data_IF_130333652074
#
_entry.id   IF_130333652074
#
_cell.length_a   1.000
_cell.length_b   1.000
_cell.length_c   1.000
_cell.angle_alpha   90.00
_cell.angle_beta   90.00
_cell.angle_gamma   90.00
#
_symmetry.space_group_name_H-M   'P 1'
#
loop_
_entity.id
_entity.type
_entity.pdbx_description
1 polymer ?
#
# COMPACT_ATOMS: atom_id res chain seq x y z
N UNK A 1 -0.30 -23.49 23.93
CA UNK A 1 0.18 -23.49 23.03
C UNK A 1 -0.02 -22.08 22.31
N UNK A 2 0.48 -21.09 21.60
CA UNK A 2 0.17 -20.39 21.08
C UNK A 2 -1.08 -20.77 19.76
N UNK A 3 -2.40 -20.12 19.82
CA UNK A 3 -3.24 -20.59 18.65
C UNK A 3 -2.78 -19.21 17.48
N UNK A 4 -1.55 -19.99 16.95
CA UNK A 4 -1.43 -18.88 15.69
C UNK A 4 -1.68 -18.77 14.60
N UNK A 5 -3.04 -19.71 15.14
CA UNK A 5 -4.41 -19.87 13.58
C UNK A 5 -5.26 -18.13 13.64
N UNK A 6 -4.60 -17.25 12.60
CA UNK A 6 -5.43 -15.95 12.48
C UNK A 6 -6.46 -16.46 11.73
N UNK A 7 -7.71 -15.71 12.34
CA UNK A 7 -9.41 -15.46 11.34
C UNK A 7 -8.98 -14.95 10.45
N UNK A 8 -9.93 -15.72 9.31
CA UNK A 8 -9.64 -15.03 7.66
C UNK A 8 -10.76 -14.85 7.34
N UNK A 9 -11.50 -13.93 7.02
CA UNK A 9 -13.04 -12.91 6.21
C UNK A 9 -12.86 -12.64 4.96
N UNK A 10 -11.49 -12.65 4.47
CA UNK A 10 -11.54 -12.41 2.88
C UNK A 10 -9.90 -12.84 2.18
N UNK A 11 -9.70 -13.91 1.12
CA UNK A 11 -8.62 -14.11 0.98
C UNK A 11 -8.37 -14.13 -1.02
N UNK A 12 -7.38 -13.46 -1.58
CA UNK A 12 -7.43 -13.88 -2.98
C UNK A 12 -5.82 -14.08 -3.28
N UNK A 13 -5.51 -14.43 -4.30
CA UNK A 13 -4.26 -14.39 -4.81
C UNK A 13 -3.52 -13.21 -5.26
N UNK A 14 -2.48 -12.69 -4.56
CA UNK A 14 -2.44 -11.68 -5.10
C UNK A 14 -1.00 -11.19 -6.15
N UNK A 15 -1.03 -10.28 -6.47
CA UNK A 15 0.18 -10.08 -7.36
C UNK A 15 1.78 -9.98 -7.39
N UNK A 16 1.70 -10.63 -5.86
CA UNK A 16 3.41 -11.33 -6.00
C UNK A 16 3.50 -12.87 -5.75
N UNK A 17 4.58 -13.65 -6.13
CA UNK A 17 4.59 -14.95 -6.57
C UNK A 17 4.89 -15.70 -4.87
N UNK A 18 3.62 -16.92 -5.33
CA UNK A 18 3.45 -17.38 -4.09
C UNK A 18 2.44 -17.08 -3.08
N UNK A 19 2.34 -15.62 -2.73
CA UNK A 19 1.48 -14.65 -1.72
C UNK A 19 -0.02 -14.73 -2.35
N UNK A 20 -0.75 -14.66 -0.73
CA UNK A 20 -1.76 -14.28 -0.76
C UNK A 20 -2.36 -12.97 -0.35
N UNK A 21 -3.01 -12.16 -0.42
CA UNK A 21 -3.66 -11.12 0.26
C UNK A 21 -5.10 -11.41 1.05
N UNK A 22 -4.80 -10.89 2.42
CA UNK A 22 -5.65 -11.60 3.40
C UNK A 22 -6.29 -10.10 4.15
N UNK A 23 -7.55 -10.72 4.37
CA UNK A 23 -8.31 -9.42 5.35
C UNK A 23 -8.36 -10.54 6.72
N UNK A 24 -8.14 -10.14 7.80
CA UNK A 24 -8.52 -11.01 9.11
C UNK A 24 -10.01 -10.40 9.64
N UNK A 25 -9.75 -11.34 10.51
CA UNK A 25 -11.47 -11.17 11.17
C UNK A 25 -11.33 -9.44 12.10
N UNK A 26 -9.90 -9.27 12.24
CA UNK A 26 -9.88 -7.71 12.76
C UNK A 26 -9.36 -6.57 11.65
N UNK A 27 -9.95 -7.16 10.76
CA UNK A 27 -10.84 -6.05 9.82
C UNK A 27 -8.72 -5.51 9.28
N UNK A 28 -7.83 -5.88 9.27
CA UNK A 28 -6.74 -5.79 9.17
C UNK A 28 -6.07 -6.66 7.72
N UNK A 29 -5.42 -5.69 6.88
CA UNK A 29 -4.69 -6.07 5.68
C UNK A 29 -3.28 -6.84 5.77
N UNK A 30 -2.99 -8.54 5.05
CA UNK A 30 -2.49 -8.75 5.03
C UNK A 30 -1.56 -9.33 4.14
N UNK A 31 -0.48 -9.77 3.72
CA UNK A 31 -0.09 -10.74 2.68
C UNK A 31 0.54 -11.86 3.38
N UNK A 32 0.79 -12.86 2.79
CA UNK A 32 0.90 -14.19 3.59
C UNK A 32 1.41 -14.96 2.33
N UNK A 33 1.94 -16.23 2.81
CA UNK A 33 2.21 -17.36 1.68
C UNK A 33 1.09 -18.10 1.31
N UNK A 34 0.77 -18.50 0.18
CA UNK A 34 -0.82 -19.47 -0.17
C UNK A 34 -0.87 -20.86 0.81
N UNK A 35 0.34 -21.32 0.48
CA UNK A 35 0.36 -22.91 1.27
C UNK A 35 -0.25 -22.84 2.69
N UNK A 36 -0.53 -21.42 3.49
CA UNK A 36 -0.54 -21.24 4.97
C UNK A 36 -1.80 -20.93 5.18
N UNK A 37 -2.96 -20.53 3.40
CA UNK A 37 -4.26 -20.04 4.10
C UNK A 37 -5.15 -21.49 3.81
N UNK A 38 -6.09 -21.55 4.99
CA UNK A 38 -6.95 -22.72 5.18
C UNK A 38 -8.76 -22.48 5.14
N UNK A 39 -9.34 -23.09 4.17
CA UNK A 39 -10.39 -23.06 4.34
C UNK A 39 -11.41 -24.17 4.72
N UNK A 40 -12.26 -24.71 6.29
CA UNK A 40 -12.61 -25.48 6.62
C UNK A 40 -14.20 -25.40 6.47
N UNK A 41 -13.96 -26.49 5.11
CA UNK A 41 -15.64 -26.37 4.61
C UNK A 41 -16.62 -26.92 5.21
N UNK A 42 -16.37 -27.34 6.63
CA UNK A 42 -18.23 -28.39 6.95
C UNK A 42 -18.13 -26.50 8.18
N UNK A 43 -16.96 -25.77 8.20
CA UNK A 43 -17.81 -25.22 9.90
C UNK A 43 -17.71 -23.22 8.69
N UNK A 44 -17.85 -23.65 7.65
CA UNK A 44 -17.39 -22.29 6.76
C UNK A 44 -16.59 -20.96 7.04
N UNK A 45 -15.55 -21.45 7.62
CA UNK A 45 -14.85 -21.01 8.25
C UNK A 45 -13.55 -20.63 7.31
N UNK A 46 -12.56 -19.55 7.62
CA UNK A 46 -11.02 -19.52 7.11
C UNK A 46 -10.50 -19.27 7.98
N UNK A 47 -8.80 -20.02 8.17
CA UNK A 47 -7.61 -19.25 9.06
C UNK A 47 -6.40 -18.97 7.98
N UNK A 48 -5.57 -18.43 8.57
CA UNK A 48 -4.05 -18.55 8.05
C UNK A 48 -3.03 -18.86 9.43
N UNK A 49 -2.13 -20.41 8.92
CA UNK A 49 -1.62 -20.73 10.22
C UNK A 49 -0.34 -19.83 9.96
N UNK A 50 0.04 -18.95 10.74
CA UNK A 50 1.26 -18.38 11.06
C UNK A 50 2.28 -19.11 12.18
N UNK A 51 2.22 -20.26 12.45
CA UNK A 51 3.20 -20.80 12.82
C UNK A 51 4.69 -20.59 12.40
N UNK A 52 4.60 -20.36 11.25
CA UNK A 52 6.05 -19.38 10.38
C UNK A 52 6.36 -18.38 10.91
N UNK A 53 5.62 -17.34 11.28
CA UNK A 53 5.80 -16.14 11.33
C UNK A 53 5.98 -15.41 9.67
N UNK A 54 5.26 -16.18 8.97
CA UNK A 54 5.45 -15.42 7.69
C UNK A 54 4.05 -14.32 7.23
N UNK A 55 3.52 -14.39 8.48
CA UNK A 55 2.24 -13.05 7.75
C UNK A 55 2.54 -12.16 8.07
N UNK A 56 2.58 -11.64 7.24
CA UNK A 56 3.27 -9.82 7.13
C UNK A 56 1.94 -8.53 7.01
N UNK A 57 1.78 -7.91 8.11
CA UNK A 57 0.93 -6.61 8.16
C UNK A 57 1.18 -5.81 7.03
N UNK A 58 0.18 -5.36 6.29
CA UNK A 58 -0.23 -4.31 5.36
C UNK A 58 -0.59 -3.14 5.71
N UNK A 59 -1.77 -3.29 5.96
CA UNK A 59 -2.28 -1.97 6.50
C UNK A 59 -3.86 -2.35 7.10
N UNK A 60 -4.02 -1.03 7.69
CA UNK A 60 -5.58 -0.97 7.92
C UNK A 60 -6.66 -0.35 6.74
N UNK A 61 -6.05 -0.05 6.24
CA UNK A 61 -6.80 0.35 4.72
C UNK A 61 -7.14 -0.83 4.02
N UNK A 62 -8.92 -0.91 3.93
CA UNK A 62 -9.14 -2.54 3.36
C UNK A 62 -9.05 -2.33 1.87
N UNK A 63 -9.59 -0.77 1.40
CA UNK A 63 -9.22 -0.77 -0.13
C UNK A 63 -8.03 -1.24 -1.22
N UNK A 64 -6.86 -1.69 -0.07
CA UNK A 64 -5.69 -1.46 -0.83
C UNK A 64 -5.98 -3.57 -1.50
N UNK A 65 -6.72 -4.40 -0.60
CA UNK A 65 -6.88 -5.52 -1.09
C UNK A 65 -7.32 -6.01 -2.68
N UNK A 66 -8.26 -4.77 -3.21
CA UNK A 66 -8.09 -5.03 -4.28
C UNK A 66 -7.10 -4.20 -5.47
N UNK A 67 -6.32 -3.78 -4.86
CA UNK A 67 -5.48 -3.22 -5.59
C UNK A 67 -4.03 -4.08 -6.01
N UNK A 68 -4.03 -4.95 -4.20
CA UNK A 68 -3.01 -6.41 -4.42
C UNK A 68 -3.34 -7.43 -4.92
N UNK A 69 -4.69 -7.70 -4.97
CA UNK A 69 -5.14 -8.88 -5.56
C UNK A 69 -4.81 -8.84 -7.07
N UNK A 70 -4.49 -9.87 -7.31
CA UNK A 70 -3.66 -10.73 -8.67
C UNK A 70 -4.89 -10.37 -10.24
N UNK A 71 -5.56 -9.57 -9.62
CA UNK A 71 -6.72 -8.89 -10.76
C UNK A 71 -6.18 -8.13 -12.35
N UNK A 72 -6.69 -8.17 -13.21
CA UNK A 72 -6.21 -7.33 -14.28
C UNK A 72 -5.80 -6.01 -14.32
N UNK A 73 -6.51 -5.35 -13.67
CA UNK A 73 -6.63 -4.01 -13.00
C UNK A 73 -7.81 -3.42 -13.16
N UNK A 74 -8.08 -2.11 -13.69
CA UNK A 74 -8.79 -1.26 -13.93
C UNK A 74 -9.25 -0.86 -15.39
N UNK A 75 -10.34 -0.64 -15.60
CA UNK A 75 -11.27 0.17 -17.05
C UNK A 75 -10.51 1.11 -16.91
N UNK A 76 -10.74 2.09 -15.87
CA UNK A 76 -10.94 3.39 -15.65
C UNK A 76 -9.13 4.18 -15.04
N UNK A 77 -8.63 5.07 -15.85
CA UNK A 77 -7.74 5.43 -15.40
C UNK A 77 -7.54 6.01 -13.60
N UNK A 78 -6.54 6.08 -13.44
CA UNK A 78 -6.05 6.19 -11.66
C UNK A 78 -6.98 7.91 -11.68
N UNK A 79 -6.55 8.60 -12.30
CA UNK A 79 -7.77 9.93 -12.14
C UNK A 79 -9.13 9.74 -12.09
N UNK A 80 -9.71 8.68 -12.54
CA UNK A 80 -11.31 8.52 -12.90
C UNK A 80 -11.46 7.85 -11.57
N UNK A 81 -10.74 6.68 -11.26
CA UNK A 81 -10.91 5.71 -10.59
C UNK A 81 -11.07 7.20 -8.55
N UNK A 82 -10.12 7.94 -9.26
CA UNK A 82 -10.16 8.98 -7.89
C UNK A 82 -11.45 9.91 -7.73
N UNK A 83 -11.68 10.54 -9.52
CA UNK A 83 -12.81 11.16 -9.23
C UNK A 83 -14.38 10.51 -8.91
N UNK A 84 -14.46 9.48 -9.36
CA UNK A 84 -15.63 8.51 -8.75
C UNK A 84 -15.40 8.14 -7.23
N UNK A 85 -14.54 8.48 -6.60
CA UNK A 85 -14.62 8.28 -4.99
C UNK A 85 -14.27 6.20 -4.78
N UNK A 86 -14.08 5.58 -5.81
CA UNK A 86 -13.47 4.46 -5.88
C UNK A 86 -12.06 4.25 -4.96
N UNK A 87 -11.51 5.24 -5.05
CA UNK A 87 -9.86 5.15 -4.32
C UNK A 87 -9.87 6.31 -4.47
N UNK A 88 -8.64 7.35 -3.43
CA UNK A 88 -7.98 8.43 -2.70
C UNK A 88 -6.41 8.43 -3.31
N UNK A 89 -6.34 9.51 -3.37
CA UNK A 89 -4.89 9.72 -3.40
C UNK A 89 -3.46 9.14 -2.56
N UNK A 90 -4.90 8.95 -1.40
CA UNK A 90 -4.03 8.52 -0.21
C UNK A 90 -3.65 6.87 -0.05
N UNK A 91 -4.85 6.41 -0.63
CA UNK A 91 -4.80 4.97 -0.82
C UNK A 91 -3.15 4.52 -2.15
N UNK A 92 -3.47 5.76 -2.81
CA UNK A 92 -2.75 5.06 -4.23
C UNK A 92 -0.79 5.66 -3.73
N UNK A 93 -0.90 6.45 -2.09
CA UNK A 93 0.38 6.88 -2.11
C UNK A 93 0.90 5.50 -0.62
N UNK A 94 -0.18 5.12 0.10
CA UNK A 94 0.24 4.22 0.51
C UNK A 94 0.41 2.60 -0.15
N UNK A 95 -0.34 2.11 -0.67
CA UNK A 95 0.24 1.36 -1.71
C UNK A 95 2.11 1.69 -2.38
N UNK A 96 1.91 2.77 -2.83
CA UNK A 96 3.37 3.15 -3.23
C UNK A 96 4.54 3.10 -2.02
N UNK A 97 3.53 3.49 -0.73
CA UNK A 97 4.78 3.28 0.26
C UNK A 97 5.46 2.02 0.37
N UNK A 98 3.94 1.29 -0.18
CA UNK A 98 4.22 -0.26 0.31
C UNK A 98 5.09 -1.00 -0.32
N UNK A 99 5.48 -0.91 -1.94
CA UNK A 99 6.17 -1.57 -2.63
C UNK A 99 7.48 -1.30 -2.59
N UNK A 100 7.92 0.38 -1.81
CA UNK A 100 9.09 0.06 -1.36
C UNK A 100 9.49 -0.18 0.22
N UNK A 101 8.61 -0.85 0.82
CA UNK A 101 8.91 -1.39 2.24
C UNK A 101 8.19 -2.83 2.51
N UNK A 102 7.23 -3.31 2.97
CA UNK A 102 6.73 -4.05 3.54
C UNK A 102 6.51 -5.14 2.03
N UNK A 103 6.38 -5.01 0.89
CA UNK A 103 6.46 -5.76 -0.48
C UNK A 103 7.62 -5.46 -1.11
N UNK A 104 8.69 -5.16 -0.60
CA UNK A 104 9.68 -4.77 -1.48
C UNK A 104 10.67 -5.63 -1.96
N UNK A 105 10.63 -6.97 -1.26
CA UNK A 105 11.07 -8.19 -1.19
C UNK A 105 11.19 -9.52 -1.48
N UNK A 106 9.04 -9.32 -1.95
CA UNK A 106 8.54 -10.25 -3.14
C UNK A 106 8.76 -9.99 -4.49
N UNK A 107 8.94 -11.19 -5.25
CA UNK A 107 8.70 -10.69 -6.54
C UNK A 107 7.80 -10.67 -7.12
N UNK A 108 7.25 -9.48 -7.81
CA UNK A 108 6.03 -9.01 -8.71
C UNK A 108 5.62 -9.94 -10.08
N UNK A 109 4.84 -10.93 -10.03
CA UNK A 109 4.14 -11.45 -11.29
C UNK A 109 3.14 -10.81 -11.93
N UNK A 110 2.78 -9.48 -11.76
CA UNK A 110 1.51 -8.81 -12.16
C UNK A 110 1.36 -7.70 -12.31
N UNK A 111 1.85 -6.58 -12.73
CA UNK A 111 1.93 -5.10 -12.78
C UNK A 111 -0.07 -5.16 -12.76
N UNK A 112 -0.18 -3.94 -11.56
CA UNK A 112 -1.63 -3.33 -11.50
C UNK A 112 -1.82 -1.96 -12.66
N UNK A 113 -2.94 -2.57 -13.48
CA UNK A 113 -3.28 -1.31 -14.97
C UNK A 113 -4.31 -0.52 -14.50
N UNK A 114 -4.57 0.64 -14.99
CA UNK A 114 -5.46 1.42 -15.24
C UNK A 114 -5.85 1.75 -16.45
N UNK A 115 -6.49 1.46 -17.19
CA UNK A 115 -6.93 2.16 -18.57
C UNK A 115 -5.96 1.35 -19.58
N UNK A 116 -4.75 0.18 -19.61
CA UNK A 116 -4.23 -0.16 -19.87
C UNK A 116 -2.64 0.48 -19.45
N UNK A 117 -2.83 1.49 -18.79
CA UNK A 117 -1.31 2.19 -18.25
C UNK A 117 -1.13 1.31 -17.26
N UNK A 118 0.16 1.09 -16.87
CA UNK A 118 0.72 0.69 -15.36
C UNK A 118 0.49 1.61 -14.23
N UNK A 119 0.17 1.58 -12.92
CA UNK A 119 -0.25 2.00 -11.75
C UNK A 119 1.43 2.94 -11.62
N UNK A 120 1.41 4.45 -11.32
CA UNK A 120 1.65 5.78 -11.29
C UNK A 120 1.38 6.07 -10.08
N UNK A 121 2.66 5.79 -9.02
CA UNK A 121 2.31 6.86 -8.06
C UNK A 121 2.12 7.95 -8.04
N UNK A 122 1.32 8.68 -6.83
CA UNK A 122 1.16 10.07 -6.67
C UNK A 122 2.44 11.09 -7.31
N UNK A 123 2.77 11.75 -7.24
CA UNK A 123 3.84 12.84 -7.13
C UNK A 123 3.94 12.41 -5.70
N UNK A 124 5.20 13.00 -5.40
CA UNK A 124 5.40 13.36 -4.18
C UNK A 124 5.32 14.67 -4.09
N UNK A 125 4.21 15.34 -3.29
CA UNK A 125 4.50 16.65 -2.62
C UNK A 125 5.29 17.09 -1.91
N UNK A 126 6.47 17.51 -2.88
CA UNK A 126 7.43 18.28 -2.12
C UNK A 126 6.94 19.15 -1.68
N UNK A 127 6.44 19.24 0.10
CA UNK A 127 6.90 20.05 0.69
C UNK A 127 8.66 19.92 0.91
N UNK A 128 9.06 20.94 0.05
CA UNK A 128 10.32 21.55 -0.44
C UNK A 128 9.76 22.42 1.10
N UNK A 129 10.04 22.36 2.24
CA UNK A 129 10.45 23.27 3.47
C UNK A 129 11.40 24.20 2.80
N UNK A 130 10.57 25.55 2.29
CA UNK A 130 11.23 27.02 1.54
C UNK A 130 12.46 26.84 2.66
N UNK A 131 13.53 26.21 2.12
CA UNK A 131 14.76 26.96 3.31
C UNK A 131 15.14 28.41 3.15
N UNK A 132 14.45 28.83 4.64
CA UNK A 132 14.84 30.37 4.65
C UNK A 132 15.79 30.54 3.61
N UNK A 133 15.83 31.89 3.04
CA UNK A 133 16.92 32.39 2.43
C UNK A 133 17.67 33.32 3.13
N UNK A 134 18.96 33.07 3.10
CA UNK A 134 19.76 34.01 3.89
C UNK A 134 19.65 35.40 3.97
N UNK A 135 19.42 35.64 4.79
CA UNK A 135 19.24 37.55 5.05
C UNK A 135 21.02 38.08 4.38
N UNK A 136 21.29 38.66 3.65
CA UNK A 136 21.93 39.47 3.18
C UNK A 136 22.01 40.66 4.32
N UNK A 137 23.16 40.59 5.57
CA UNK A 137 23.34 42.00 5.73
C UNK A 137 23.72 42.54 4.87
N UNK A 138 23.10 43.99 4.44
CA UNK A 138 23.55 45.42 4.17
C UNK A 138 24.58 46.42 5.13
N UNK A 139 25.32 46.17 5.60
CA UNK A 139 26.40 47.22 5.56
C UNK A 139 25.95 48.81 4.57
N UNK A 140 25.03 49.41 5.96
CA UNK A 140 25.25 51.12 5.30
C UNK A 140 26.13 51.56 5.62
N UNK A 141 27.06 51.89 5.01
CA UNK A 141 28.09 53.30 5.34
C UNK A 141 27.52 54.35 5.08
N UNK A 142 27.20 55.34 6.44
CA UNK A 142 27.06 56.20 6.30
C UNK A 142 28.41 57.25 5.17
N UNK A 143 27.56 58.15 4.64
CA UNK A 143 28.45 59.91 4.45
C UNK A 143 27.39 60.87 4.89
N UNK A 144 28.31 61.75 5.46
CA UNK A 144 28.00 63.09 6.02
C UNK A 144 27.24 64.03 5.54
N UNK A 145 26.57 64.83 6.79
CA UNK A 145 26.17 66.18 6.72
C UNK A 145 26.69 66.94 7.44
N UNK A 146 27.40 68.20 6.86
CA UNK A 146 27.61 69.50 7.38
C UNK A 146 28.14 69.91 8.87
#
# INVERSE_FOLDING_TARGET
MRNDKIPIIAASISRYEGMDVLIGKDEKLYIGKQENYHTVMSEHTAYYDNSDGSLRFVSINQKLFHILSGSDGYVLSQDEMVRRGYFSVHDYSEFAALQNGTLSDLVLTKLLMFDGIPFKPPEKSSMRRKKGAPKKSRSRGQPMER
#
